data_IF_902149179967
#
_entry.id   IF_902149179967
#
_cell.length_a   1.000
_cell.length_b   1.000
_cell.length_c   1.000
_cell.angle_alpha   90.00
_cell.angle_beta   90.00
_cell.angle_gamma   90.00
#
_symmetry.space_group_name_H-M   'P 1'
#
loop_
_entity.id
_entity.type
_entity.pdbx_description
1 polymer ?
#
# COMPACT_ATOMS: atom_id res chain seq x y z
N UNK A 1 28.16 31.59 2.36
CA UNK A 1 26.80 30.82 1.43
C UNK A 1 26.35 29.83 1.05
N UNK A 2 26.34 28.89 1.81
CA UNK A 2 26.60 27.24 1.67
C UNK A 2 25.33 27.01 0.57
N UNK A 3 26.10 26.64 -0.22
CA UNK A 3 24.76 25.31 -1.30
C UNK A 3 24.64 24.10 -0.90
N UNK A 4 23.75 23.65 -0.29
CA UNK A 4 23.63 21.86 -0.10
C UNK A 4 23.00 21.31 -1.29
N UNK A 5 23.79 21.04 -1.95
CA UNK A 5 23.34 19.56 -2.52
C UNK A 5 22.44 18.28 -2.31
N UNK A 6 21.66 18.08 -2.24
CA UNK A 6 20.70 17.25 -1.63
C UNK A 6 20.63 16.07 -3.09
N UNK A 7 20.94 15.37 -2.96
CA UNK A 7 20.97 14.25 -4.17
C UNK A 7 19.14 13.87 -4.27
N UNK A 8 18.48 14.28 -4.85
CA UNK A 8 16.81 14.11 -4.88
C UNK A 8 16.87 12.88 -5.62
N UNK A 9 15.71 11.81 -5.68
CA UNK A 9 15.70 10.81 -6.45
C UNK A 9 14.21 10.62 -6.41
N UNK A 10 13.36 10.56 -7.72
CA UNK A 10 11.80 10.09 -7.82
C UNK A 10 11.93 8.71 -8.67
N UNK A 11 11.15 8.22 -8.52
CA UNK A 11 10.73 6.70 -9.04
C UNK A 11 9.04 6.21 -8.66
N UNK A 12 8.58 6.04 -10.13
CA UNK A 12 7.97 5.53 -10.23
C UNK A 12 7.58 4.09 -9.79
N UNK A 13 6.84 3.57 -8.79
CA UNK A 13 6.52 2.18 -7.95
C UNK A 13 5.32 1.86 -8.49
N UNK A 14 4.76 0.72 -8.96
CA UNK A 14 4.20 0.08 -9.62
C UNK A 14 3.95 -1.11 -8.07
N UNK A 15 2.85 -1.56 -7.95
CA UNK A 15 2.49 -2.30 -6.91
C UNK A 15 1.31 -3.35 -7.58
N UNK A 16 1.61 -4.61 -7.31
CA UNK A 16 0.79 -5.43 -7.70
C UNK A 16 1.01 -6.40 -6.48
N UNK A 17 -0.02 -6.89 -5.96
CA UNK A 17 -0.89 -7.77 -4.60
C UNK A 17 -1.83 -8.60 -4.85
N UNK A 18 -1.82 -10.17 -4.83
CA UNK A 18 -2.38 -11.05 -4.60
C UNK A 18 -2.95 -11.42 -3.64
N UNK A 19 -4.34 -11.24 -2.70
CA UNK A 19 -4.54 -11.95 -1.48
C UNK A 19 -5.68 -12.77 -1.64
N UNK A 20 -5.08 -14.09 -1.25
CA UNK A 20 -5.73 -15.46 -1.24
C UNK A 20 -6.48 -15.81 -0.02
N UNK A 21 -7.93 -15.27 -0.04
CA UNK A 21 -9.06 -14.98 1.27
C UNK A 21 -9.37 -16.59 1.56
N UNK A 22 -8.82 -17.85 1.07
CA UNK A 22 -9.07 -19.07 1.47
C UNK A 22 -8.43 -18.89 3.16
N UNK A 23 -7.53 -18.25 3.67
CA UNK A 23 -6.38 -17.93 4.71
C UNK A 23 -7.13 -17.10 5.59
N UNK A 24 -8.34 -16.35 5.34
CA UNK A 24 -9.36 -15.63 5.97
C UNK A 24 -10.51 -16.02 6.76
N UNK A 25 -10.71 -18.00 6.43
CA UNK A 25 -11.60 -18.47 7.01
C UNK A 25 -10.95 -19.22 8.38
N UNK A 26 -9.69 -18.50 8.82
CA UNK A 26 -9.51 -19.23 9.86
C UNK A 26 -9.43 -17.97 11.09
N UNK A 27 -10.41 -16.84 10.42
CA UNK A 27 -10.82 -15.85 11.80
C UNK A 27 -12.37 -16.12 11.76
N UNK A 28 -12.78 -16.77 11.03
CA UNK A 28 -13.96 -17.30 11.34
C UNK A 28 -14.39 -17.97 12.41
N UNK A 29 -14.40 -17.34 13.38
CA UNK A 29 -14.26 -17.91 14.92
C UNK A 29 -15.92 -17.23 15.65
N UNK A 30 -16.60 -17.90 16.14
CA UNK A 30 -17.72 -16.97 16.79
C UNK A 30 -17.59 -15.50 17.91
N UNK A 31 -16.18 -15.65 18.67
CA UNK A 31 -15.79 -14.65 18.90
C UNK A 31 -15.24 -13.48 18.38
N UNK A 32 -14.86 -13.45 16.47
CA UNK A 32 -14.15 -12.95 16.24
C UNK A 32 -14.84 -11.70 15.19
N UNK A 33 -15.02 -10.64 15.73
CA UNK A 33 -15.84 -9.64 14.74
C UNK A 33 -14.87 -9.14 13.93
N UNK A 34 -14.77 -8.63 12.38
CA UNK A 34 -14.36 -8.18 11.76
C UNK A 34 -14.59 -6.82 11.68
N UNK A 35 -13.94 -5.22 11.56
CA UNK A 35 -14.11 -4.65 10.90
C UNK A 35 -14.50 -4.56 9.25
N UNK A 36 -14.27 -2.98 8.99
CA UNK A 36 -14.35 -2.88 7.68
C UNK A 36 -12.95 -3.07 7.14
N UNK A 37 -12.64 -3.91 6.16
CA UNK A 37 -11.06 -3.96 5.97
C UNK A 37 -10.86 -2.86 5.16
N UNK A 38 -9.56 -2.33 5.08
CA UNK A 38 -8.53 -1.70 4.71
C UNK A 38 -7.31 -2.06 4.23
N UNK A 39 -6.71 -1.79 2.81
CA UNK A 39 -5.20 -2.16 2.35
C UNK A 39 -4.02 -1.39 2.97
N UNK A 40 -3.65 -0.87 3.89
CA UNK A 40 -2.13 0.48 4.04
C UNK A 40 -1.12 0.19 3.14
N UNK A 41 -0.44 1.31 2.85
CA UNK A 41 1.12 1.58 2.46
C UNK A 41 1.64 2.54 3.26
N UNK A 42 2.45 1.82 4.45
CA UNK A 42 3.11 2.69 5.10
C UNK A 42 4.64 2.93 4.03
N UNK A 43 4.81 4.23 4.24
CA UNK A 43 6.25 5.18 3.98
C UNK A 43 6.78 5.80 5.11
N UNK A 44 8.68 5.94 4.57
CA UNK A 44 9.23 6.37 5.94
C UNK A 44 9.03 8.08 5.74
N UNK A 45 8.53 8.56 4.90
CA UNK A 45 8.51 10.03 5.03
C UNK A 45 7.14 10.30 4.01
N UNK A 46 5.51 10.86 4.80
CA UNK A 46 4.66 11.39 3.83
C UNK A 46 4.33 12.29 2.43
N UNK A 47 5.79 13.35 3.24
CA UNK A 47 6.02 14.09 2.34
C UNK A 47 6.21 13.71 0.83
N UNK A 48 7.22 12.82 1.07
CA UNK A 48 7.71 12.23 -0.66
C UNK A 48 6.77 11.56 -1.22
N UNK A 49 5.26 11.73 -1.08
CA UNK A 49 4.31 10.82 -1.55
C UNK A 49 4.09 11.87 -2.65
N UNK A 50 4.17 11.58 -4.43
CA UNK A 50 4.02 12.60 -5.36
C UNK A 50 2.90 11.79 -5.74
N UNK A 51 2.27 12.07 -6.94
CA UNK A 51 1.18 11.50 -7.84
C UNK A 51 0.68 10.37 -7.19
N UNK A 52 -0.44 9.54 -6.66
CA UNK A 52 -1.35 8.50 -6.36
C UNK A 52 -1.81 8.40 -7.56
N UNK A 53 -1.60 6.90 -8.87
CA UNK A 53 -2.43 6.68 -9.49
C UNK A 53 -3.91 5.76 -8.84
N UNK A 54 -5.00 6.11 -8.20
CA UNK A 54 -5.76 5.44 -8.40
C UNK A 54 -6.07 3.86 -8.37
N UNK A 55 -6.08 3.43 -7.24
CA UNK A 55 -5.43 1.46 -6.98
C UNK A 55 -6.91 1.45 -7.11
N UNK A 56 -6.36 0.28 -8.01
CA UNK A 56 -7.88 -1.00 -8.49
C UNK A 56 -7.65 -2.32 -7.75
N UNK A 57 -8.67 -3.06 -6.96
CA UNK A 57 -9.27 -4.03 -6.59
C UNK A 57 -10.16 -5.00 -7.51
N UNK A 58 -9.20 -5.74 -8.20
CA UNK A 58 -10.09 -6.83 -8.78
C UNK A 58 -10.76 -6.10 -9.81
N UNK A 59 -10.13 -4.86 -10.54
CA UNK A 59 -10.52 -4.33 -11.81
C UNK A 59 -11.62 -2.85 -10.86
N UNK A 60 -11.18 -2.83 -10.08
CA UNK A 60 -12.65 -1.77 -10.08
C UNK A 60 -11.67 -0.83 -8.91
N UNK A 61 -11.88 0.55 -9.74
CA UNK A 61 -10.87 1.54 -8.91
C UNK A 61 -11.54 2.13 -7.81
N UNK A 62 -10.91 2.33 -6.85
CA UNK A 62 -11.45 2.39 -5.26
C UNK A 62 -10.24 4.01 -5.05
N UNK A 63 -10.98 4.61 -4.30
CA UNK A 63 -10.35 5.81 -3.61
C UNK A 63 -9.28 5.46 -2.93
N UNK A 64 -8.27 6.44 -3.00
CA UNK A 64 -7.17 6.03 -1.58
C UNK A 64 -7.09 7.09 -0.48
N UNK A 65 -6.58 7.26 0.50
CA UNK A 65 -7.40 8.25 1.68
C UNK A 65 -5.89 8.45 2.73
N UNK A 66 -5.27 10.08 2.92
CA UNK A 66 -4.56 10.11 3.84
C UNK A 66 -3.98 9.52 4.55
N UNK A 67 -3.07 9.20 5.47
CA UNK A 67 -2.70 8.35 6.90
C UNK A 67 -2.62 6.91 6.44
N UNK A 68 -2.55 6.07 7.68
CA UNK A 68 -2.64 4.89 7.71
C UNK A 68 -3.32 4.03 7.90
N UNK A 69 -4.99 4.54 8.47
CA UNK A 69 -5.91 4.08 9.14
C UNK A 69 -5.54 3.24 10.28
N UNK A 70 -4.27 3.35 11.05
CA UNK A 70 -4.25 2.29 12.20
C UNK A 70 -4.24 2.90 13.33
N UNK A 71 -4.60 2.83 14.31
CA UNK A 71 -4.80 2.83 15.77
C UNK A 71 -3.62 3.92 16.05
N UNK A 72 -2.41 2.95 16.07
CA UNK A 72 -0.94 3.56 15.96
C UNK A 72 -0.23 4.44 15.30
N UNK A 73 -1.06 5.13 14.14
CA UNK A 73 -0.86 6.09 13.36
C UNK A 73 0.61 5.04 12.06
N UNK A 74 1.03 6.45 11.80
CA UNK A 74 2.01 6.18 11.20
C UNK A 74 1.68 6.78 9.72
N UNK A 75 2.70 6.76 8.90
CA UNK A 75 2.87 8.17 7.55
C UNK A 75 2.90 6.63 6.49
N UNK A 76 2.13 7.14 5.35
CA UNK A 76 1.55 6.35 4.58
C UNK A 76 0.04 6.76 3.53
N UNK A 77 -0.26 6.18 3.26
CA UNK A 77 -2.19 6.26 2.63
C UNK A 77 -2.71 5.01 2.94
N UNK A 78 -4.11 5.03 2.96
CA UNK A 78 -4.80 3.66 3.13
C UNK A 78 -5.75 3.45 2.09
N UNK A 79 -6.42 2.61 1.68
CA UNK A 79 -7.13 1.83 0.69
C UNK A 79 -8.19 1.48 1.27
N UNK A 80 -9.50 2.27 1.87
CA UNK A 80 -10.46 1.52 2.39
C UNK A 80 -11.40 0.17 1.04
N UNK A 81 -11.34 -0.70 1.62
CA UNK A 81 -12.89 -1.64 0.84
C UNK A 81 -13.83 -1.14 1.05
N UNK A 82 -14.75 -1.26 0.26
CA UNK A 82 -16.30 -1.05 0.06
C UNK A 82 -17.15 -2.19 0.84
N UNK A 83 -18.28 -2.23 1.66
CA UNK A 83 -18.76 -3.17 1.88
C UNK A 83 -19.02 -4.41 1.11
N UNK A 84 -18.39 -5.57 1.30
CA UNK A 84 -18.71 -6.88 0.79
C UNK A 84 -18.65 -8.04 1.50
N UNK A 85 -18.65 -9.25 0.74
CA UNK A 85 -18.19 -10.47 1.73
C UNK A 85 -17.01 -10.58 0.93
N UNK A 86 -15.62 -9.84 1.10
CA UNK A 86 -14.47 -10.24 0.45
C UNK A 86 -13.78 -11.44 1.19
N UNK A 87 -14.55 -12.33 1.93
CA UNK A 87 -13.87 -13.76 2.34
C UNK A 87 -14.25 -15.15 1.29
N UNK A 88 -15.08 -14.73 -0.05
CA UNK A 88 -15.63 -15.31 -0.99
C UNK A 88 -14.64 -15.26 -2.41
N UNK A 89 -13.92 -13.84 -2.57
CA UNK A 89 -13.29 -13.77 -4.08
C UNK A 89 -11.98 -13.58 -3.37
N UNK A 90 -10.62 -14.01 -4.05
CA UNK A 90 -9.30 -13.40 -3.81
C UNK A 90 -9.52 -11.95 -4.64
N UNK A 91 -8.24 -11.17 -3.74
CA UNK A 91 -8.19 -9.74 -4.19
C UNK A 91 -7.28 -9.78 -4.80
N UNK A 92 -6.68 -8.97 -6.20
CA UNK A 92 -5.86 -8.62 -7.02
C UNK A 92 -5.78 -6.81 -6.66
N UNK A 93 -4.40 -6.39 -6.10
CA UNK A 93 -4.21 -4.93 -6.10
C UNK A 93 -3.91 -4.60 -7.38
N UNK A 94 -4.00 -3.64 -7.88
CA UNK A 94 -3.00 -2.90 -8.57
C UNK A 94 -2.89 -1.34 -8.30
N UNK A 95 -1.97 -0.99 -8.36
CA UNK A 95 -1.60 0.77 -7.47
C UNK A 95 -0.25 1.03 -8.52
N UNK A 96 -0.33 2.34 -8.59
CA UNK A 96 0.93 3.06 -8.73
C UNK A 96 1.60 4.54 -7.95
N UNK A 97 2.15 4.69 -7.57
CA UNK A 97 2.79 5.62 -6.92
C UNK A 97 4.22 6.24 -7.45
N UNK A 98 4.32 7.61 -7.01
CA UNK A 98 5.31 8.00 -7.34
C UNK A 98 5.65 8.69 -5.71
N UNK A 99 6.96 8.08 -5.45
CA UNK A 99 7.95 8.55 -4.18
C UNK A 99 9.04 8.97 -4.99
N UNK A 100 9.50 10.25 -3.78
CA UNK A 100 10.55 11.48 -4.09
C UNK A 100 10.99 10.98 -2.73
N UNK A 101 12.53 11.24 -2.82
CA UNK A 101 13.12 11.41 -1.47
C UNK A 101 14.79 12.21 -1.82
N UNK A 102 15.31 12.50 -0.22
CA UNK A 102 16.54 12.54 -0.16
C UNK A 102 17.75 12.14 0.92
N UNK A 103 17.15 10.92 0.81
CA UNK A 103 17.95 9.86 1.13
C UNK A 103 18.39 8.31 0.46
N UNK A 104 17.93 7.57 1.34
CA UNK A 104 18.24 6.29 1.00
C UNK A 104 15.95 5.45 0.48
N UNK A 105 16.22 5.15 -0.33
CA UNK A 105 15.11 3.79 -0.82
C UNK A 105 15.08 2.54 0.13
N UNK A 106 14.22 2.73 0.68
CA UNK A 106 13.88 0.84 0.76
C UNK A 106 13.00 0.50 0.70
N UNK A 107 12.82 -0.42 1.03
CA UNK A 107 11.50 -1.47 0.91
C UNK A 107 11.14 -2.78 1.44
N UNK A 108 10.26 -2.56 2.49
CA UNK A 108 10.28 -3.59 3.15
C UNK A 108 8.78 -4.70 2.86
N UNK A 109 8.97 -5.86 1.74
CA UNK A 109 7.90 -6.42 1.69
C UNK A 109 7.04 -7.17 2.64
N UNK A 110 6.21 -6.82 3.25
CA UNK A 110 5.26 -7.50 4.13
C UNK A 110 4.41 -8.77 4.28
N UNK A 111 4.45 -8.94 2.69
CA UNK A 111 4.11 -10.14 2.21
C UNK A 111 4.44 -11.75 2.68
N UNK A 112 3.94 -12.93 2.22
CA UNK A 112 3.95 -14.47 2.82
C UNK A 112 5.33 -14.45 1.52
N UNK A 113 4.53 -13.86 0.05
CA UNK A 113 5.74 -14.46 -1.00
C UNK A 113 5.53 -12.74 -1.24
N UNK A 114 7.35 -12.35 -1.69
CA UNK A 114 7.12 -11.16 -2.67
C UNK A 114 8.11 -11.11 -3.53
N UNK A 115 8.57 -10.36 -4.44
CA UNK A 115 8.90 -10.16 -5.59
C UNK A 115 8.90 -8.84 -5.47
N UNK A 116 10.71 -8.42 -5.96
CA UNK A 116 10.75 -6.90 -6.17
C UNK A 116 11.75 -6.77 -7.25
N UNK A 117 11.21 -6.79 -8.38
CA UNK A 117 12.10 -5.56 -9.55
C UNK A 117 12.36 -4.53 -9.51
N UNK A 118 13.49 -3.88 -9.50
CA UNK A 118 13.74 -2.39 -9.36
C UNK A 118 14.99 -2.25 -10.66
N UNK A 119 14.37 -1.34 -11.41
CA UNK A 119 15.23 -1.12 -12.69
C UNK A 119 15.28 0.61 -12.27
N UNK A 120 16.89 0.87 -12.39
CA UNK A 120 17.33 1.79 -12.47
C UNK A 120 18.04 2.34 -13.79
N UNK A 121 18.02 3.38 -14.26
CA UNK A 121 18.53 4.07 -15.60
C UNK A 121 20.03 4.53 -15.16
#
# INVERSE_FOLDING_TARGET
IGIYTGQVWHSDLTLKADFDVSRLSELNAPNIILGKPFIVISVGDARGIGVVKAPEVNGTALTIEPGTGLEQGGQGVHIPLPEGDWRKQNLQLNMALNLSGTGDLSVVPAGRNSEMTLTSN
#
